data_IF_453193813788
#
_entry.id   IF_453193813788
#
_cell.length_a   1.000
_cell.length_b   1.000
_cell.length_c   1.000
_cell.angle_alpha   90.00
_cell.angle_beta   90.00
_cell.angle_gamma   90.00
#
_symmetry.space_group_name_H-M   'P 1'
#
loop_
_entity.id
_entity.type
_entity.pdbx_description
1 polymer ?
#
# COMPACT_ATOMS: atom_id res chain seq x y z
N UNK A 1 -44.85 15.88 57.32
CA UNK A 1 -43.10 15.08 57.49
C UNK A 1 -43.45 14.25 56.25
N UNK A 2 -42.18 14.19 55.41
CA UNK A 2 -42.23 13.41 54.28
C UNK A 2 -41.31 14.13 53.56
N UNK A 3 -39.89 14.04 53.79
CA UNK A 3 -38.30 14.51 52.91
C UNK A 3 -38.49 14.36 51.47
N UNK A 4 -37.62 15.29 51.11
CA UNK A 4 -36.88 15.24 49.78
C UNK A 4 -35.68 14.56 49.83
N UNK A 5 -35.07 13.58 48.75
CA UNK A 5 -34.13 12.68 48.74
C UNK A 5 -33.29 13.94 47.67
N UNK A 6 -32.02 14.60 47.56
CA UNK A 6 -31.02 14.85 47.00
C UNK A 6 -30.52 14.02 46.17
N UNK A 7 -30.19 14.95 45.12
CA UNK A 7 -29.12 14.12 44.19
C UNK A 7 -27.86 14.46 44.63
N UNK A 8 -26.94 13.67 44.17
CA UNK A 8 -25.54 14.21 43.80
C UNK A 8 -24.96 14.24 42.66
N UNK A 9 -23.93 14.95 42.72
CA UNK A 9 -23.06 15.77 41.41
C UNK A 9 -21.57 14.82 41.23
N UNK A 10 -21.12 14.12 40.23
CA UNK A 10 -19.96 14.09 39.90
C UNK A 10 -18.80 13.70 40.86
N UNK A 11 -18.21 13.30 40.76
CA UNK A 11 -16.44 12.70 41.13
C UNK A 11 -15.67 12.42 39.92
N UNK A 12 -14.88 13.54 40.05
CA UNK A 12 -13.61 13.39 39.15
C UNK A 12 -12.73 12.23 39.65
N UNK A 13 -12.43 11.25 39.39
CA UNK A 13 -11.23 10.38 39.31
C UNK A 13 -10.02 10.70 38.79
N UNK A 14 -8.67 11.72 39.90
CA UNK A 14 -7.68 11.95 38.81
C UNK A 14 -7.27 10.59 39.36
N UNK A 15 -6.30 10.28 38.63
CA UNK A 15 -5.40 9.05 38.38
C UNK A 15 -3.80 10.05 38.13
N UNK A 16 -2.96 10.20 39.66
CA UNK A 16 -2.22 10.20 40.47
C UNK A 16 -0.96 9.02 38.73
N UNK A 17 -0.05 9.36 38.70
CA UNK A 17 1.26 9.14 37.82
C UNK A 17 2.00 8.61 38.97
N UNK A 18 2.70 7.47 38.84
CA UNK A 18 3.33 6.73 39.95
C UNK A 18 4.21 6.36 38.75
N UNK A 19 5.88 7.06 38.34
CA UNK A 19 6.70 6.16 37.51
C UNK A 19 7.56 5.20 38.33
N UNK A 20 6.98 4.08 37.05
CA UNK A 20 7.71 2.84 37.74
C UNK A 20 8.84 2.80 36.22
N UNK A 21 10.04 3.42 36.74
CA UNK A 21 10.95 3.07 35.75
C UNK A 21 11.66 1.32 35.42
N UNK A 22 10.88 1.13 34.36
CA UNK A 22 11.86 -0.60 33.55
C UNK A 22 12.54 0.03 33.11
N UNK A 23 13.62 -0.75 33.09
CA UNK A 23 14.75 -0.97 32.68
C UNK A 23 14.89 -1.05 31.33
N UNK A 24 15.03 -0.53 30.19
CA UNK A 24 15.51 -0.68 28.82
C UNK A 24 16.86 -1.60 28.90
N UNK A 25 16.05 -2.60 28.03
CA UNK A 25 16.89 -3.98 27.69
C UNK A 25 17.47 -3.14 26.23
N UNK A 26 18.52 -2.90 25.86
CA UNK A 26 19.39 -2.16 24.98
C UNK A 26 19.21 -3.27 24.08
N UNK A 27 18.43 -2.71 23.10
CA UNK A 27 19.19 -3.18 21.65
C UNK A 27 20.14 -2.60 21.08
N UNK A 28 21.55 -3.48 20.75
CA UNK A 28 22.35 -3.03 20.50
C UNK A 28 21.73 -2.05 19.33
N UNK A 29 22.44 -0.74 19.30
CA UNK A 29 22.05 0.09 17.66
C UNK A 29 23.22 -0.64 17.05
N UNK A 30 22.62 -1.69 15.88
CA UNK A 30 23.42 -2.12 14.67
C UNK A 30 23.75 -0.69 14.25
N UNK A 31 24.92 0.07 13.91
CA UNK A 31 25.59 1.41 13.71
C UNK A 31 24.28 1.66 12.42
N UNK A 32 23.98 2.74 11.45
CA UNK A 32 23.04 3.26 10.27
C UNK A 32 24.54 3.31 9.90
N UNK A 33 25.50 2.33 9.32
CA UNK A 33 26.11 2.66 8.37
C UNK A 33 25.15 2.46 6.95
N UNK A 34 24.57 3.47 6.34
CA UNK A 34 23.88 3.26 5.12
C UNK A 34 24.37 2.07 4.25
N UNK A 35 23.89 1.32 4.26
CA UNK A 35 24.20 -0.25 2.94
C UNK A 35 25.09 0.69 1.99
N UNK A 36 26.09 0.36 1.53
CA UNK A 36 27.43 1.16 0.53
C UNK A 36 26.58 1.42 -0.72
N UNK A 37 25.97 2.61 -0.58
CA UNK A 37 25.04 3.04 -2.08
C UNK A 37 26.22 2.68 -2.96
N UNK A 38 25.85 1.89 -4.30
CA UNK A 38 25.87 2.11 -5.50
C UNK A 38 26.47 3.05 -5.93
N UNK A 39 27.76 3.16 -5.95
CA UNK A 39 29.00 4.91 -6.01
C UNK A 39 27.71 5.74 -7.22
N UNK A 40 27.61 6.49 -6.42
CA UNK A 40 26.70 7.75 -7.18
C UNK A 40 27.91 7.49 -8.20
N UNK A 41 27.64 7.50 -9.28
CA UNK A 41 27.74 7.82 -10.71
C UNK A 41 26.87 9.14 -11.12
N UNK A 42 27.56 10.22 -11.59
CA UNK A 42 26.63 11.42 -11.86
C UNK A 42 25.95 11.29 -12.76
N UNK A 43 24.28 11.32 -12.83
CA UNK A 43 23.26 11.03 -13.41
C UNK A 43 22.96 11.97 -14.75
N UNK A 44 23.45 11.08 -15.54
CA UNK A 44 22.92 11.81 -16.54
C UNK A 44 22.00 10.35 -16.77
N UNK A 45 20.69 10.13 -16.89
CA UNK A 45 19.64 9.53 -17.63
C UNK A 45 20.24 7.84 -17.00
N UNK A 46 19.97 7.17 -15.97
CA UNK A 46 20.24 5.89 -15.59
C UNK A 46 19.23 4.88 -16.58
N UNK A 47 19.60 4.28 -17.41
CA UNK A 47 18.83 3.44 -17.92
C UNK A 47 18.20 2.35 -16.95
N UNK A 48 17.26 1.83 -16.89
CA UNK A 48 16.69 0.79 -15.63
C UNK A 48 17.71 -0.48 -17.06
N UNK A 49 17.44 -1.66 -15.53
CA UNK A 49 18.11 -3.02 -16.61
C UNK A 49 17.19 -2.87 -17.46
N UNK A 50 17.58 -3.61 -18.61
CA UNK A 50 17.45 -3.83 -19.66
C UNK A 50 16.12 -5.06 -19.56
N UNK A 51 16.43 -5.92 -18.48
CA UNK A 51 15.79 -7.01 -18.19
C UNK A 51 15.41 -6.83 -16.67
N UNK A 52 14.07 -7.45 -16.53
CA UNK A 52 13.14 -7.27 -15.17
C UNK A 52 13.78 -8.19 -14.42
N UNK A 53 14.37 -8.23 -13.28
CA UNK A 53 14.43 -9.25 -11.99
C UNK A 53 13.27 -9.67 -11.46
N UNK A 54 13.43 -10.93 -11.24
CA UNK A 54 11.86 -11.78 -10.48
C UNK A 54 12.43 -12.50 -9.51
N UNK A 55 11.90 -12.84 -7.89
CA UNK A 55 10.95 -11.95 -8.39
C UNK A 55 11.09 -10.37 -7.93
N UNK A 56 10.64 -9.30 -8.53
CA UNK A 56 11.25 -8.17 -8.09
C UNK A 56 10.05 -7.30 -8.00
N UNK A 57 8.87 -7.50 -7.78
CA UNK A 57 7.91 -6.58 -7.94
C UNK A 57 7.66 -6.15 -6.10
N UNK A 58 7.24 -6.22 -4.94
CA UNK A 58 6.82 -5.55 -3.74
C UNK A 58 8.20 -6.13 -3.09
N UNK A 59 8.49 -7.52 -3.63
CA UNK A 59 9.29 -8.67 -2.99
C UNK A 59 10.67 -9.09 -3.69
N UNK A 60 11.53 -9.29 -3.26
CA UNK A 60 12.47 -9.94 -3.67
C UNK A 60 12.99 -11.57 -3.05
N UNK A 61 13.84 -12.20 -3.76
CA UNK A 61 14.58 -13.05 -2.88
C UNK A 61 15.27 -13.22 -1.57
N UNK A 62 15.80 -11.99 -1.69
CA UNK A 62 16.27 -11.46 -0.66
C UNK A 62 15.74 -11.05 0.78
N UNK A 63 14.38 -10.67 0.21
CA UNK A 63 13.11 -10.66 1.25
C UNK A 63 12.84 -11.85 1.73
N UNK A 64 12.35 -12.62 1.00
CA UNK A 64 11.75 -14.38 0.87
C UNK A 64 12.56 -14.81 2.32
N UNK A 65 14.04 -14.53 1.88
CA UNK A 65 15.13 -15.35 2.50
C UNK A 65 15.55 -14.54 3.76
N UNK A 66 15.27 -13.30 3.70
CA UNK A 66 15.50 -12.82 5.52
C UNK A 66 14.30 -12.99 6.36
N UNK A 67 12.77 -12.95 5.71
CA UNK A 67 11.88 -13.86 6.08
C UNK A 67 11.38 -14.51 7.22
N UNK A 68 11.89 -15.94 6.12
CA UNK A 68 11.86 -17.15 6.31
C UNK A 68 13.40 -17.51 7.79
N UNK A 69 14.65 -16.39 7.38
CA UNK A 69 15.53 -16.92 8.69
C UNK A 69 14.87 -15.88 10.20
N UNK A 70 14.39 -14.85 10.01
CA UNK A 70 13.99 -14.14 11.14
C UNK A 70 12.89 -14.67 11.84
N UNK A 71 11.94 -15.26 10.92
CA UNK A 71 10.73 -16.06 11.73
C UNK A 71 11.39 -17.46 12.24
N UNK A 72 12.44 -17.65 11.65
CA UNK A 72 12.35 -19.14 12.29
C UNK A 72 13.59 -19.18 13.39
N UNK A 73 14.12 -18.36 13.75
CA UNK A 73 14.35 -17.80 14.68
C UNK A 73 13.33 -16.71 15.88
N UNK A 74 12.47 -17.08 15.85
CA UNK A 74 11.57 -16.48 16.34
C UNK A 74 11.85 -14.82 17.24
N UNK A 75 12.65 -14.13 16.35
CA UNK A 75 12.82 -12.82 16.28
C UNK A 75 11.93 -12.00 16.02
N UNK A 76 11.57 -11.01 16.96
CA UNK A 76 10.83 -9.54 17.29
C UNK A 76 11.40 -8.80 16.73
N UNK A 77 10.28 -7.82 16.02
CA UNK A 77 8.75 -8.06 15.57
C UNK A 77 8.67 -8.88 14.45
N UNK A 78 9.26 -9.71 13.76
CA UNK A 78 8.53 -10.57 12.83
C UNK A 78 7.94 -11.72 13.11
N UNK A 79 8.36 -12.00 14.45
CA UNK A 79 7.23 -13.65 14.73
C UNK A 79 5.89 -12.96 14.95
N UNK A 80 5.80 -11.64 15.58
CA UNK A 80 4.52 -11.01 15.71
C UNK A 80 3.79 -11.17 14.46
N UNK A 81 4.38 -10.43 13.46
CA UNK A 81 4.34 -10.16 12.11
C UNK A 81 3.78 -11.68 11.67
N UNK A 82 4.40 -12.56 11.92
CA UNK A 82 4.13 -14.12 11.51
C UNK A 82 3.05 -14.61 11.68
N UNK A 83 2.86 -14.27 12.94
CA UNK A 83 1.11 -14.77 13.72
C UNK A 83 0.51 -14.61 13.37
N UNK A 84 0.41 -12.64 12.63
CA UNK A 84 -0.92 -12.50 12.35
C UNK A 84 -0.79 -12.94 11.14
N UNK A 85 -0.39 -13.09 10.33
CA UNK A 85 -0.25 -13.95 9.30
C UNK A 85 -1.03 -15.60 9.16
N UNK A 86 -0.43 -15.89 10.37
CA UNK A 86 -0.73 -17.30 9.91
C UNK A 86 -2.06 -17.33 10.89
N UNK A 87 -2.33 -16.64 11.64
CA UNK A 87 -4.05 -16.30 12.18
C UNK A 87 -5.01 -16.08 11.09
N UNK A 88 -4.71 -15.28 10.68
CA UNK A 88 -5.45 -14.81 9.22
C UNK A 88 -6.53 -16.24 8.61
N UNK A 89 -7.47 -16.23 9.19
CA UNK A 89 -8.59 -17.29 7.57
C UNK A 89 -8.35 -16.77 6.97
N UNK A 90 -7.92 -16.29 5.70
CA UNK A 90 -7.48 -16.47 4.41
C UNK A 90 -5.95 -16.75 3.60
N UNK A 91 -5.28 -17.10 5.24
CA UNK A 91 -3.97 -17.67 4.68
C UNK A 91 -3.82 -18.69 4.99
N UNK A 92 -5.29 -20.11 5.37
CA UNK A 92 -4.98 -21.21 5.08
C UNK A 92 -5.53 -21.95 3.87
N UNK A 93 -4.60 -22.81 3.92
CA UNK A 93 -4.22 -23.62 2.70
C UNK A 93 -5.30 -24.50 2.15
N UNK A 94 -6.63 -24.98 2.99
CA UNK A 94 -7.37 -24.94 2.42
C UNK A 94 -8.62 -24.25 1.97
N UNK A 95 -8.21 -23.17 1.56
CA UNK A 95 -9.23 -21.87 1.15
C UNK A 95 -9.21 -22.57 -0.54
N UNK A 96 -10.89 -22.01 -0.89
CA UNK A 96 -11.01 -22.38 -1.93
C UNK A 96 -11.59 -21.29 -2.59
N UNK A 97 -11.61 -21.23 -3.80
CA UNK A 97 -11.35 -19.94 -4.33
C UNK A 97 -12.90 -19.99 -5.33
N UNK A 98 -13.17 -18.50 -5.21
CA UNK A 98 -14.88 -18.64 -6.04
C UNK A 98 -14.45 -17.29 -6.81
N UNK A 99 -14.25 -18.07 -8.40
CA UNK A 99 -14.15 -16.80 -9.45
C UNK A 99 -15.32 -17.09 -9.78
N UNK A 100 -15.31 -15.32 -10.92
CA UNK A 100 -16.27 -15.11 -11.51
C UNK A 100 -15.99 -14.42 -13.07
N UNK A 101 -17.23 -14.78 -13.61
CA UNK A 101 -16.41 -13.81 -15.03
C UNK A 101 -16.77 -12.64 -15.24
N UNK A 102 -17.50 -12.25 -14.48
CA UNK A 102 -17.17 -10.61 -14.38
C UNK A 102 -17.35 -10.24 -13.00
N UNK A 103 -16.87 -9.25 -12.69
CA UNK A 103 -16.70 -8.95 -11.58
C UNK A 103 -16.93 -6.88 -11.29
N UNK A 104 -18.11 -6.76 -10.77
CA UNK A 104 -18.76 -5.36 -10.84
C UNK A 104 -18.56 -4.64 -9.36
N UNK A 105 -17.35 -3.31 -9.70
CA UNK A 105 -17.55 -2.34 -8.62
C UNK A 105 -18.63 -1.21 -8.73
N UNK A 106 -19.00 -0.51 -7.94
CA UNK A 106 -19.83 0.33 -7.75
C UNK A 106 -21.27 -0.14 -8.17
N UNK A 107 -22.66 0.82 -7.85
CA UNK A 107 -23.46 0.57 -8.76
C UNK A 107 -24.07 -0.84 -8.22
N UNK A 108 -25.21 -0.95 -8.80
CA UNK A 108 -26.29 -2.68 -9.03
C UNK A 108 -25.32 -3.45 -9.13
N UNK A 109 -25.92 -4.51 -8.63
CA UNK A 109 -24.74 -6.10 -8.60
C UNK A 109 -23.34 -6.10 -8.23
N UNK A 110 -22.95 -4.64 -7.64
CA UNK A 110 -21.57 -5.07 -6.60
C UNK A 110 -21.37 -6.64 -6.35
N UNK A 111 -20.50 -7.03 -6.64
CA UNK A 111 -19.89 -8.19 -6.38
C UNK A 111 -17.87 -8.32 -6.11
N UNK A 112 -17.55 -7.51 -5.85
CA UNK A 112 -16.14 -7.57 -5.83
C UNK A 112 -15.44 -7.90 -4.83
N UNK A 113 -16.14 -7.95 -3.57
CA UNK A 113 -16.20 -8.67 -2.39
C UNK A 113 -15.35 -9.99 -2.69
N UNK A 114 -16.18 -10.83 -3.56
CA UNK A 114 -15.64 -12.18 -3.31
C UNK A 114 -13.94 -11.94 -4.14
N UNK A 115 -13.89 -11.19 -4.83
CA UNK A 115 -12.30 -11.10 -5.92
C UNK A 115 -11.98 -10.52 -4.86
N UNK A 116 -12.12 -9.69 -4.36
CA UNK A 116 -10.58 -8.73 -3.55
C UNK A 116 -10.03 -9.92 -2.24
N UNK A 117 -11.39 -10.75 -1.96
CA UNK A 117 -11.06 -11.71 -0.80
C UNK A 117 -10.20 -13.14 -1.59
N UNK A 118 -10.01 -13.05 -2.08
CA UNK A 118 -9.69 -14.50 -2.59
C UNK A 118 -7.99 -13.61 -3.42
N UNK A 119 -7.94 -13.21 -4.18
CA UNK A 119 -6.77 -12.67 -3.93
C UNK A 119 -5.77 -11.78 -3.18
N UNK A 120 -6.50 -11.53 -1.42
CA UNK A 120 -5.38 -11.36 -0.44
C UNK A 120 -5.36 -13.08 -0.32
N UNK A 121 -6.29 -14.25 -0.20
CA UNK A 121 -6.05 -15.46 0.10
C UNK A 121 -4.58 -16.01 -0.93
N UNK A 122 -4.65 -16.01 -1.98
CA UNK A 122 -3.34 -15.96 -2.98
C UNK A 122 -2.23 -15.15 -2.06
N UNK A 123 -2.65 -14.07 -1.63
CA UNK A 123 -1.00 -13.43 -1.70
C UNK A 123 -0.44 -14.18 -0.13
N UNK A 124 -1.18 -14.17 0.91
CA UNK A 124 -1.05 -14.65 2.10
C UNK A 124 -0.41 -16.04 1.94
N UNK A 125 -1.06 -17.11 1.14
CA UNK A 125 -0.59 -18.53 1.30
C UNK A 125 0.73 -18.44 0.39
N UNK A 126 0.52 -17.55 -0.68
CA UNK A 126 2.29 -17.52 -1.33
C UNK A 126 3.45 -17.00 -0.10
N UNK A 127 2.86 -16.01 0.46
CA UNK A 127 3.90 -15.55 1.64
C UNK A 127 4.33 -16.67 2.88
N UNK A 128 3.10 -17.33 3.13
CA UNK A 128 2.97 -18.64 4.08
C UNK A 128 4.01 -19.66 2.93
N UNK A 129 4.10 -20.28 2.27
CA UNK A 129 4.84 -21.17 1.43
C UNK A 129 6.05 -20.48 1.43
N UNK A 130 6.47 -19.36 0.94
CA UNK A 130 7.93 -18.55 0.99
C UNK A 130 8.70 -18.43 1.94
N UNK A 131 8.17 -18.21 3.37
CA UNK A 131 8.58 -18.37 4.67
C UNK A 131 8.75 -19.38 5.51
N UNK A 132 7.70 -20.00 5.62
CA UNK A 132 7.10 -21.30 6.00
C UNK A 132 7.46 -22.63 5.44
N UNK A 133 7.88 -22.59 4.16
CA UNK A 133 8.33 -23.87 3.15
C UNK A 133 7.30 -24.59 3.28
N UNK A 134 5.98 -24.58 3.48
CA UNK A 134 4.71 -25.46 3.51
C UNK A 134 4.33 -25.41 2.17
N UNK A 135 4.58 -26.85 1.40
CA UNK A 135 4.21 -26.56 -0.40
C UNK A 135 2.59 -26.57 -0.23
N UNK A 136 1.68 -26.90 0.40
CA UNK A 136 0.03 -27.07 0.44
C UNK A 136 -0.40 -25.36 0.45
N UNK A 137 0.52 -24.37 1.21
CA UNK A 137 0.03 -23.20 0.44
C UNK A 137 0.59 -22.59 -0.95
N UNK A 138 1.53 -23.09 -1.24
CA UNK A 138 2.14 -22.60 -2.57
C UNK A 138 0.99 -23.56 -3.65
N UNK A 139 0.28 -24.88 -3.61
CA UNK A 139 -0.67 -24.95 -4.08
C UNK A 139 -2.46 -24.30 -3.60
N UNK A 140 -2.73 -24.10 -2.91
CA UNK A 140 -3.58 -23.08 -2.35
C UNK A 140 -3.66 -21.53 -3.41
N UNK A 141 -2.27 -21.14 -3.22
CA UNK A 141 -2.24 -19.78 -3.72
C UNK A 141 -2.29 -19.97 -5.58
N UNK A 142 -1.57 -21.21 -5.90
CA UNK A 142 -1.26 -21.41 -7.41
C UNK A 142 -2.89 -21.54 -8.06
N UNK A 143 -3.42 -22.14 -6.74
CA UNK A 143 -5.03 -22.69 -7.58
C UNK A 143 -6.01 -21.59 -7.66
N UNK A 144 -6.07 -20.60 -6.58
CA UNK A 144 -6.57 -19.63 -6.30
C UNK A 144 -6.06 -18.46 -8.35
N UNK A 145 -5.33 -18.42 -8.02
CA UNK A 145 -4.52 -17.45 -9.92
C UNK A 145 -5.02 -17.92 -10.93
N UNK A 146 -5.13 -19.53 -10.83
CA UNK A 146 -4.99 -20.44 -11.76
C UNK A 146 -7.12 -20.66 -12.10
N UNK A 147 -7.42 -20.08 -11.06
CA UNK A 147 -9.03 -20.34 -10.86
C UNK A 147 -9.80 -19.10 -11.73
N UNK A 148 -8.88 -18.14 -11.07
CA UNK A 148 -9.71 -16.46 -11.19
C UNK A 148 -9.69 -16.44 -12.79
N UNK A 149 -7.59 -16.35 -13.13
CA UNK A 149 -7.57 -16.32 -14.66
C UNK A 149 -8.05 -17.06 -15.83
N UNK A 150 -8.72 -18.58 -15.00
CA UNK A 150 -9.54 -19.22 -16.28
C UNK A 150 -10.60 -18.62 -16.38
N UNK A 151 -11.58 -17.99 -15.49
CA UNK A 151 -12.91 -17.44 -15.22
C UNK A 151 -13.11 -15.74 -16.11
N UNK A 152 -12.20 -15.02 -15.42
CA UNK A 152 -12.27 -13.57 -15.32
C UNK A 152 -12.49 -13.27 -16.55
N UNK A 153 -13.50 -12.46 -17.40
CA UNK A 153 -13.06 -12.04 -18.42
C UNK A 153 -13.38 -10.61 -18.59
N UNK A 154 -14.18 -9.70 -17.40
CA UNK A 154 -14.95 -8.58 -17.34
C UNK A 154 -14.39 -7.74 -16.02
N UNK A 155 -14.23 -6.55 -15.89
CA UNK A 155 -14.44 -5.77 -14.83
C UNK A 155 -15.10 -4.46 -15.31
N UNK A 156 -16.47 -4.62 -14.25
CA UNK A 156 -17.22 -3.21 -14.60
C UNK A 156 -17.54 -2.69 -13.40
N UNK A 157 -19.13 -2.11 -14.13
CA UNK A 157 -19.38 -1.17 -12.55
C UNK A 157 -19.77 0.17 -13.33
N UNK A 158 -20.16 0.95 -12.13
CA UNK A 158 -19.60 2.58 -12.20
C UNK A 158 -17.97 3.25 -12.27
N UNK A 159 -17.83 4.60 -12.11
CA UNK A 159 -16.60 4.54 -12.09
C UNK A 159 -15.32 3.67 -11.42
N UNK A 160 -15.85 3.11 -9.95
CA UNK A 160 -15.24 2.63 -9.43
C UNK A 160 -14.60 1.41 -9.92
N UNK A 161 -14.97 0.85 -10.76
CA UNK A 161 -14.24 -0.33 -11.65
C UNK A 161 -12.98 0.05 -11.78
N UNK A 162 -12.38 1.06 -11.67
CA UNK A 162 -11.08 1.44 -12.18
C UNK A 162 -10.27 1.50 -10.84
N UNK A 163 -10.78 1.76 -9.56
CA UNK A 163 -10.47 1.40 -8.48
C UNK A 163 -10.32 -0.33 -8.09
N UNK A 164 -11.33 -1.30 -8.86
CA UNK A 164 -10.88 -2.11 -8.47
C UNK A 164 -10.34 -3.05 -9.67
N UNK A 165 -9.92 -2.34 -10.65
CA UNK A 165 -8.36 -2.96 -11.71
C UNK A 165 -7.23 -2.42 -11.48
N UNK A 166 -7.34 -1.23 -10.45
CA UNK A 166 -5.91 -0.65 -10.16
C UNK A 166 -5.44 -1.18 -8.76
N UNK A 167 -6.45 -1.40 -7.62
CA UNK A 167 -6.30 -2.32 -6.38
C UNK A 167 -5.67 -3.39 -6.74
N UNK A 168 -6.83 -4.21 -7.59
CA UNK A 168 -6.91 -5.78 -7.67
C UNK A 168 -6.07 -6.44 -8.50
N UNK A 169 -5.29 -5.16 -9.34
CA UNK A 169 -4.68 -6.14 -10.24
C UNK A 169 -3.44 -6.08 -9.80
N UNK A 170 -2.90 -4.44 -9.21
CA UNK A 170 -1.64 -4.68 -8.43
C UNK A 170 -0.99 -6.28 -7.43
N UNK A 171 -2.33 -6.38 -6.62
CA UNK A 171 -2.24 -7.08 -5.81
C UNK A 171 -2.33 -8.60 -6.26
N UNK A 172 -3.05 -9.02 -7.54
CA UNK A 172 -2.78 -9.91 -7.90
C UNK A 172 -1.49 -10.65 -8.61
N UNK A 173 -1.23 -9.29 -9.65
CA UNK A 173 0.79 -9.17 -10.04
C UNK A 173 1.05 -9.74 -8.83
N UNK A 174 1.48 -9.14 -8.36
CA UNK A 174 2.27 -9.27 -6.28
C UNK A 174 1.78 -10.97 -6.19
N UNK A 175 0.89 -11.40 -6.08
CA UNK A 175 0.65 -12.94 -5.57
C UNK A 175 0.97 -14.07 -6.66
N UNK A 176 0.60 -13.49 -7.76
CA UNK A 176 1.67 -14.34 -8.98
C UNK A 176 3.03 -14.58 -8.96
N UNK A 177 3.61 -13.10 -9.23
CA UNK A 177 4.66 -13.31 -8.71
C UNK A 177 5.78 -14.20 -8.17
N UNK A 178 5.00 -13.93 -6.89
CA UNK A 178 5.67 -14.97 -5.75
C UNK A 178 5.45 -16.17 -5.83
N UNK A 179 4.36 -16.90 -6.98
CA UNK A 179 4.54 -18.04 -7.33
C UNK A 179 4.62 -18.65 -8.97
N UNK A 180 5.54 -18.01 -9.29
CA UNK A 180 5.91 -17.52 -10.85
C UNK A 180 6.54 -18.54 -11.50
N UNK A 181 7.36 -19.66 -10.79
CA UNK A 181 8.16 -20.81 -11.37
C UNK A 181 7.46 -21.77 -10.52
N UNK A 182 6.22 -21.24 -9.75
CA UNK A 182 5.89 -22.98 -9.24
C UNK A 182 4.79 -23.62 -10.14
N UNK A 183 5.15 -25.30 -10.02
CA UNK A 183 4.66 -26.46 -10.51
C UNK A 183 3.64 -26.28 -10.91
N UNK A 184 2.65 -26.21 -12.06
CA UNK A 184 1.45 -25.96 -12.51
C UNK A 184 0.84 -24.74 -12.59
N UNK A 185 1.48 -23.87 -12.45
CA UNK A 185 0.97 -22.20 -12.33
C UNK A 185 0.81 -21.95 -14.18
N UNK A 186 -0.36 -21.08 -14.30
CA UNK A 186 -0.21 -20.66 -15.65
C UNK A 186 -0.04 -19.50 -15.54
N UNK A 187 1.17 -19.15 -15.51
CA UNK A 187 1.89 -17.91 -15.82
C UNK A 187 1.06 -17.32 -16.87
N UNK A 188 1.29 -17.45 -18.17
CA UNK A 188 0.69 -16.87 -19.52
C UNK A 188 -0.87 -16.75 -19.33
N UNK A 189 -1.93 -17.68 -18.94
CA UNK A 189 -2.71 -17.13 -18.25
C UNK A 189 -3.54 -16.26 -17.29
N UNK A 190 -2.66 -15.78 -16.37
CA UNK A 190 -2.27 -15.03 -15.72
C UNK A 190 -2.10 -13.56 -16.49
N UNK A 191 -0.74 -13.72 -16.84
CA UNK A 191 -0.27 -12.21 -17.43
C UNK A 191 -1.18 -12.20 -19.16
N UNK A 192 -1.73 -12.70 -19.64
CA UNK A 192 -3.35 -12.42 -20.53
C UNK A 192 -4.12 -11.91 -19.91
N UNK A 193 -4.75 -12.17 -18.82
CA UNK A 193 -6.17 -11.90 -17.87
C UNK A 193 -5.24 -10.57 -17.37
N UNK A 194 -3.96 -10.04 -17.14
CA UNK A 194 -3.73 -8.60 -16.59
C UNK A 194 -3.45 -7.64 -18.00
N UNK A 195 -3.36 -8.37 -18.97
CA UNK A 195 -3.06 -6.89 -19.56
C UNK A 195 -4.24 -6.90 -21.00
N UNK A 196 -5.83 -8.44 -20.21
CA UNK A 196 -6.71 -7.81 -21.38
C UNK A 196 -7.74 -7.64 -20.69
N UNK A 197 -7.92 -7.76 -19.39
CA UNK A 197 -8.67 -7.15 -18.45
C UNK A 197 -8.40 -5.92 -17.91
N UNK A 198 -7.34 -6.04 -17.16
CA UNK A 198 -6.43 -5.21 -15.78
C UNK A 198 -6.62 -3.63 -16.54
N UNK A 199 -5.02 -3.93 -17.56
CA UNK A 199 -4.46 -2.88 -18.11
C UNK A 199 -5.40 -1.94 -19.11
N UNK A 200 -6.16 -2.07 -19.77
CA UNK A 200 -6.77 -1.28 -20.36
C UNK A 200 -7.68 -0.40 -19.45
N UNK A 201 -8.47 -0.80 -18.15
CA UNK A 201 -9.07 -0.10 -17.57
C UNK A 201 -7.78 1.41 -17.05
N UNK A 202 -6.92 0.83 -16.58
CA UNK A 202 -5.68 1.31 -15.86
C UNK A 202 -4.78 2.35 -16.74
N UNK A 203 -4.93 2.16 -18.31
CA UNK A 203 -4.23 2.64 -19.34
C UNK A 203 -5.08 3.80 -19.12
N UNK A 204 -6.22 3.30 -19.83
CA UNK A 204 -7.82 4.80 -19.87
C UNK A 204 -7.80 5.40 -19.01
N UNK A 205 -7.40 5.25 -17.79
CA UNK A 205 -7.64 6.53 -16.64
C UNK A 205 -6.75 7.29 -16.47
N UNK A 206 -5.73 6.75 -16.72
CA UNK A 206 -4.15 7.41 -16.45
C UNK A 206 -4.50 8.61 -17.72
N UNK A 207 -4.95 8.34 -19.15
CA UNK A 207 -5.05 9.13 -20.00
C UNK A 207 -6.08 9.79 -20.29
N UNK A 208 -7.16 9.55 -19.46
CA UNK A 208 -8.54 10.16 -19.83
C UNK A 208 -9.01 10.34 -18.66
N UNK A 209 -9.00 9.99 -17.55
CA UNK A 209 -9.76 10.25 -16.44
C UNK A 209 -11.02 10.13 -16.20
N UNK A 210 -11.43 8.79 -16.86
CA UNK A 210 -12.86 8.48 -17.32
C UNK A 210 -13.80 9.76 -17.37
N UNK A 211 -13.39 10.71 -18.83
CA UNK A 211 -13.61 11.50 -19.42
C UNK A 211 -14.15 13.18 -18.66
N UNK A 212 -13.47 13.34 -17.51
CA UNK A 212 -13.61 13.87 -16.60
C UNK A 212 -12.20 14.94 -16.54
N UNK A 213 -12.37 16.45 -15.90
CA UNK A 213 -10.98 16.80 -15.92
C UNK A 213 -9.88 16.02 -14.82
N UNK A 214 -8.53 16.60 -15.25
CA UNK A 214 -7.78 15.97 -14.93
C UNK A 214 -7.20 15.74 -13.19
N UNK A 215 -8.12 16.89 -12.27
CA UNK A 215 -7.78 16.63 -11.28
C UNK A 215 -9.08 16.26 -10.43
N UNK A 216 -10.25 15.80 -11.42
CA UNK A 216 -11.89 15.32 -10.85
C UNK A 216 -10.88 13.92 -9.72
N UNK A 217 -10.53 13.04 -10.16
CA UNK A 217 -10.61 11.77 -8.74
C UNK A 217 -8.78 12.19 -8.28
N UNK A 218 -9.37 11.75 -6.86
CA UNK A 218 -8.57 11.99 -5.67
C UNK A 218 -6.61 11.37 -6.42
N UNK A 219 -5.82 11.17 -5.42
CA UNK A 219 -4.55 10.86 -5.47
C UNK A 219 -4.68 9.10 -5.56
N UNK A 220 -5.48 8.41 -4.64
CA UNK A 220 -5.50 7.06 -4.62
C UNK A 220 -6.38 6.55 -6.06
N UNK A 221 -6.69 7.11 -6.54
CA UNK A 221 -7.26 6.48 -8.07
C UNK A 221 -6.10 5.89 -9.12
N UNK A 222 -5.13 7.43 -9.62
CA UNK A 222 -3.85 7.20 -9.92
C UNK A 222 -2.95 6.39 -9.53
N UNK A 223 -2.42 6.59 -8.18
CA UNK A 223 -1.66 5.69 -7.61
C UNK A 223 -2.41 4.32 -7.66
N UNK A 224 -3.63 3.88 -7.86
CA UNK A 224 -3.37 2.30 -7.66
C UNK A 224 -3.66 1.28 -9.35
N UNK A 225 -4.16 3.15 -10.16
CA UNK A 225 -3.44 2.30 -11.29
C UNK A 225 -2.91 2.40 -12.22
N UNK A 226 -1.91 3.30 -11.80
CA UNK A 226 0.07 3.40 -11.94
C UNK A 226 0.40 1.86 -11.01
N UNK A 227 0.37 1.94 -9.57
CA UNK A 227 0.49 0.52 -8.83
C UNK A 227 0.41 -0.69 -10.39
N UNK A 228 -0.72 -1.08 -10.35
CA UNK A 228 -1.59 -1.97 -11.49
C UNK A 228 -0.48 -2.01 -13.13
N UNK A 229 -0.47 -0.76 -13.40
CA UNK A 229 0.38 -0.81 -14.99
C UNK A 229 2.00 -1.05 -14.56
N UNK A 230 2.64 -0.43 -13.59
CA UNK A 230 3.98 -0.88 -13.15
C UNK A 230 4.26 -2.50 -12.50
N UNK A 231 3.15 -2.75 -11.86
CA UNK A 231 3.15 -4.34 -11.59
C UNK A 231 2.52 -5.13 -12.95
N UNK A 232 2.25 -4.80 -13.74
CA UNK A 232 1.94 -5.98 -14.65
C UNK A 232 2.73 -5.97 -15.54
N UNK A 233 3.47 -4.02 -15.92
CA UNK A 233 4.74 -4.45 -16.71
C UNK A 233 6.04 -5.36 -16.52
N UNK A 234 6.23 -5.56 -15.49
CA UNK A 234 7.50 -6.47 -14.96
C UNK A 234 6.81 -7.42 -14.82
N UNK A 235 5.72 -8.12 -14.38
CA UNK A 235 4.89 -9.56 -14.49
C UNK A 235 5.39 -9.99 -16.00
N UNK A 236 4.92 -9.78 -16.93
CA UNK A 236 4.80 -9.35 -18.30
C UNK A 236 5.79 -9.24 -19.03
N UNK A 237 7.06 -8.63 -18.42
CA UNK A 237 8.51 -8.55 -18.77
C UNK A 237 7.95 -7.35 -20.37
N UNK A 238 7.15 -6.37 -20.16
CA UNK A 238 6.82 -5.10 -20.74
C UNK A 238 7.00 -4.02 -20.60
N UNK A 239 8.43 -3.72 -20.96
CA UNK A 239 9.73 -2.77 -20.39
C UNK A 239 8.53 -1.21 -20.59
N UNK A 240 7.65 -0.91 -21.48
CA UNK A 240 6.74 0.04 -21.83
C UNK A 240 5.86 0.95 -21.06
N UNK A 241 4.86 -0.34 -20.28
CA UNK A 241 4.06 -0.16 -19.37
C UNK A 241 4.77 -0.05 -17.59
N UNK A 242 5.88 -0.13 -17.70
CA UNK A 242 6.96 -0.16 -16.50
C UNK A 242 7.14 1.52 -16.42
N UNK A 243 8.31 2.24 -17.43
CA UNK A 243 8.25 3.26 -18.25
C UNK A 243 7.12 4.13 -17.85
N UNK A 244 5.71 3.75 -18.30
CA UNK A 244 4.65 4.86 -18.38
C UNK A 244 4.68 5.19 -17.01
N UNK A 245 4.50 3.95 -16.26
CA UNK A 245 4.36 4.34 -14.85
C UNK A 245 5.24 5.39 -13.90
N UNK A 246 6.72 5.21 -14.38
CA UNK A 246 7.37 5.88 -13.70
C UNK A 246 7.49 7.61 -14.25
N UNK A 247 7.39 7.63 -15.49
CA UNK A 247 6.99 8.64 -16.47
C UNK A 247 5.70 9.37 -15.10
N UNK A 248 4.64 8.93 -15.04
CA UNK A 248 3.43 9.24 -14.79
C UNK A 248 3.95 9.20 -13.44
N UNK A 249 4.32 8.74 -12.56
CA UNK A 249 4.69 9.12 -11.43
C UNK A 249 5.13 10.77 -11.24
N UNK A 250 6.13 10.97 -12.10
CA UNK A 250 7.29 12.23 -12.57
C UNK A 250 6.47 13.54 -12.77
N UNK A 251 5.80 13.07 -13.54
CA UNK A 251 5.57 13.88 -14.60
C UNK A 251 3.63 14.04 -14.80
N UNK A 252 2.80 12.74 -14.75
CA UNK A 252 1.70 12.74 -14.94
C UNK A 252 1.15 13.96 -14.65
N UNK A 253 -0.47 14.07 -15.69
CA UNK A 253 -1.34 15.35 -15.20
C UNK A 253 -2.09 15.02 -13.84
N UNK A 254 -2.82 13.63 -13.53
CA UNK A 254 -3.30 13.60 -12.40
C UNK A 254 -2.60 13.93 -10.78
N UNK A 255 -3.51 13.88 -9.87
CA UNK A 255 -3.47 13.71 -8.69
C UNK A 255 -2.64 12.64 -7.79
N UNK A 256 -2.05 11.30 -9.19
CA UNK A 256 -0.84 10.60 -8.40
C UNK A 256 0.44 11.31 -8.58
N UNK A 257 0.55 11.66 -9.76
CA UNK A 257 1.95 12.19 -10.04
C UNK A 257 2.57 13.38 -8.60
N UNK A 258 3.76 12.66 -8.31
CA UNK A 258 4.51 12.91 -6.76
C UNK A 258 3.97 14.50 -6.68
N UNK A 259 4.20 15.56 -7.77
CA UNK A 259 3.89 17.16 -7.28
C UNK A 259 2.60 17.50 -7.40
N UNK A 260 1.69 16.62 -7.92
CA UNK A 260 0.16 16.96 -7.68
C UNK A 260 -0.72 15.80 -6.20
N UNK A 261 0.79 15.37 -6.01
CA UNK A 261 -0.25 14.37 -4.89
C UNK A 261 0.47 14.78 -3.38
N UNK A 262 1.64 15.37 -3.28
CA UNK A 262 1.90 16.58 -2.62
C UNK A 262 2.49 17.97 -2.84
N UNK A 263 1.10 19.15 -3.22
CA UNK A 263 1.11 20.34 -4.06
C UNK A 263 2.12 21.24 -3.29
N UNK A 264 1.98 20.90 -1.89
CA UNK A 264 2.24 22.12 -1.24
C UNK A 264 3.59 21.38 0.00
N UNK A 265 4.61 22.26 -0.35
CA UNK A 265 5.65 21.78 0.73
C UNK A 265 5.70 23.16 1.81
N UNK A 266 6.40 22.92 3.18
CA UNK A 266 6.07 23.72 4.26
C UNK A 266 7.27 23.88 4.92
N UNK A 267 7.22 24.49 5.80
CA UNK A 267 8.28 24.69 6.37
C UNK A 267 8.60 23.52 7.33
N UNK A 268 9.82 22.57 7.74
CA UNK A 268 10.08 22.09 8.77
C UNK A 268 9.99 20.70 8.08
N UNK A 269 9.75 20.99 6.55
CA UNK A 269 9.77 19.32 5.89
C UNK A 269 8.64 18.42 5.60
N UNK A 270 7.78 19.42 6.18
CA UNK A 270 6.53 18.53 5.92
C UNK A 270 5.62 18.79 4.73
N UNK A 271 5.23 17.92 3.66
CA UNK A 271 4.67 17.88 2.74
C UNK A 271 2.91 18.00 2.73
N UNK A 272 1.86 18.93 2.10
CA UNK A 272 0.74 18.46 2.46
C UNK A 272 0.26 17.17 1.30
N UNK A 273 -0.57 16.35 2.01
CA UNK A 273 -0.76 15.44 1.06
C UNK A 273 -2.00 16.01 0.46
N UNK A 274 -2.38 15.65 -0.91
CA UNK A 274 -3.45 16.11 -1.91
C UNK A 274 -4.78 15.61 -0.96
N UNK A 275 -4.97 14.58 -0.51
CA UNK A 275 -6.40 13.67 0.33
C UNK A 275 -6.57 14.89 1.66
N UNK A 276 -5.61 15.39 2.35
CA UNK A 276 -5.71 15.76 3.68
C UNK A 276 -7.20 16.53 3.73
N UNK A 277 -7.63 17.36 2.94
CA UNK A 277 -8.79 18.73 3.04
C UNK A 277 -9.99 17.50 3.16
N UNK A 278 -10.31 16.18 2.23
CA UNK A 278 -11.12 14.87 2.06
C UNK A 278 -11.35 14.38 3.44
N UNK A 279 -10.58 13.81 3.53
CA UNK A 279 -10.13 12.55 4.63
C UNK A 279 -8.48 12.16 5.05
N UNK A 280 -8.75 11.64 5.95
CA UNK A 280 -7.37 10.66 7.01
C UNK A 280 -7.64 9.54 6.63
N UNK A 281 -8.92 8.99 6.04
CA UNK A 281 -8.45 7.27 5.76
C UNK A 281 -7.63 7.33 4.47
N UNK A 282 -8.53 8.13 3.33
CA UNK A 282 -7.43 8.19 1.96
C UNK A 282 -6.32 8.80 2.04
N UNK A 283 -6.04 9.91 2.78
CA UNK A 283 -4.63 10.56 3.18
C UNK A 283 -3.38 9.10 3.54
N UNK A 284 -4.03 8.31 4.56
CA UNK A 284 -3.45 7.17 4.86
C UNK A 284 -3.15 6.38 3.80
N UNK A 285 -4.41 5.69 3.10
CA UNK A 285 -4.45 4.77 1.84
C UNK A 285 -3.63 5.77 0.50
N UNK A 286 -3.63 6.34 0.32
CA UNK A 286 -2.58 7.07 -0.53
C UNK A 286 -1.09 7.28 -0.48
N UNK A 287 -0.82 7.40 1.18
CA UNK A 287 0.85 7.00 1.52
C UNK A 287 0.82 5.38 1.49
N UNK A 288 0.31 4.38 1.44
CA UNK A 288 0.22 3.31 0.84
C UNK A 288 0.64 3.04 -0.34
N UNK A 289 -0.48 3.41 -1.47
CA UNK A 289 -0.53 3.24 -2.60
C UNK A 289 1.25 3.96 -3.03
N UNK A 290 1.24 5.46 -2.66
CA UNK A 290 2.68 5.59 -3.34
C UNK A 290 3.87 4.68 -3.12
N UNK A 291 4.03 4.52 -1.57
CA UNK A 291 4.99 3.10 -1.26
C UNK A 291 4.99 2.11 -2.11
N UNK A 292 3.81 1.81 -2.09
CA UNK A 292 3.85 0.61 -3.16
C UNK A 292 4.23 0.98 -4.75
N UNK A 293 3.83 1.80 -5.37
CA UNK A 293 4.54 2.45 -6.28
C UNK A 293 6.40 2.33 -5.88
N UNK A 294 6.93 3.07 -5.15
CA UNK A 294 8.29 3.36 -4.95
C UNK A 294 8.95 2.32 -4.55
N UNK A 295 8.25 1.05 -3.98
CA UNK A 295 8.82 -0.11 -3.54
C UNK A 295 9.24 -1.11 -4.68
N UNK A 296 8.03 -1.11 -5.91
CA UNK A 296 8.23 -1.80 -6.89
C UNK A 296 9.38 -1.03 -7.86
N UNK A 297 9.43 -0.26 -8.00
CA UNK A 297 10.45 0.25 -8.42
C UNK A 297 11.73 0.58 -8.11
N UNK A 298 11.91 0.25 -6.96
CA UNK A 298 12.67 0.29 -5.73
C UNK A 298 13.83 -1.60 -6.02
N UNK A 299 12.50 -2.24 -6.25
CA UNK A 299 13.09 -3.82 -6.66
C UNK A 299 13.90 -4.18 -7.48
N UNK A 300 13.22 -3.08 -8.99
CA UNK A 300 14.20 -2.78 -10.63
C UNK A 300 15.19 -1.65 -10.76
N UNK A 301 15.23 -1.38 -9.14
CA UNK A 301 16.89 -0.36 -9.42
C UNK A 301 16.43 1.16 -9.48
N UNK A 302 15.02 1.72 -9.46
CA UNK A 302 15.16 2.86 -9.95
C UNK A 302 14.18 3.64 -8.67
N UNK A 303 14.97 4.67 -8.35
CA UNK A 303 14.77 5.45 -6.76
C UNK A 303 13.50 6.46 -7.11
N UNK A 304 12.29 5.88 -6.94
CA UNK A 304 11.70 6.63 -6.91
C UNK A 304 11.04 7.29 -5.22
N UNK A 305 11.85 6.61 -4.47
CA UNK A 305 11.25 7.33 -2.82
C UNK A 305 12.42 8.38 -2.88
N UNK A 306 13.46 8.59 -3.40
CA UNK A 306 14.14 9.59 -3.69
C UNK A 306 13.95 10.97 -4.15
N UNK A 307 12.93 10.57 -5.29
CA UNK A 307 12.58 11.61 -6.23
C UNK A 307 12.04 13.05 -5.97
N UNK A 308 12.38 14.41 -6.61
CA UNK A 308 12.41 15.42 -5.87
C UNK A 308 12.48 15.87 -4.96
N UNK A 309 13.97 15.56 -4.08
CA UNK A 309 14.23 15.76 -2.47
C UNK A 309 13.35 15.40 -1.63
N UNK A 310 13.16 14.32 -2.21
CA UNK A 310 12.56 12.73 -1.51
C UNK A 310 11.28 14.04 -0.69
N UNK A 311 10.11 14.04 -1.76
CA UNK A 311 8.61 14.96 -1.74
C UNK A 311 7.92 13.30 -1.26
N UNK A 312 7.85 12.82 -1.77
CA UNK A 312 7.37 11.55 -1.14
C UNK A 312 7.39 11.43 0.83
N UNK A 313 8.19 11.39 1.12
CA UNK A 313 8.76 11.36 2.38
C UNK A 313 8.66 12.38 3.36
N UNK A 314 8.27 13.62 2.92
CA UNK A 314 7.79 15.10 3.54
C UNK A 314 6.56 14.65 3.64
N UNK A 315 5.83 14.44 2.49
CA UNK A 315 4.02 13.60 2.56
C UNK A 315 4.07 12.55 3.55
N UNK A 316 4.58 11.25 3.75
CA UNK A 316 4.59 10.79 5.21
C UNK A 316 4.52 11.50 5.95
N UNK A 317 5.45 12.26 6.72
CA UNK A 317 5.72 13.01 7.63
C UNK A 317 4.63 13.68 8.11
N UNK A 318 4.03 14.20 7.19
CA UNK A 318 2.77 15.60 7.32
C UNK A 318 1.59 14.08 7.84
N UNK A 319 1.27 13.41 6.69
CA UNK A 319 0.22 12.21 7.44
C UNK A 319 0.10 12.11 8.58
N UNK A 320 1.53 11.10 8.78
CA UNK A 320 1.87 10.48 10.12
C UNK A 320 1.37 11.59 11.09
N UNK A 321 2.46 13.03 10.93
CA UNK A 321 1.67 14.02 12.23
C UNK A 321 0.59 14.33 12.50
N UNK A 322 -0.10 14.36 11.49
CA UNK A 322 -1.53 15.28 11.14
C UNK A 322 -2.27 13.62 12.34
N UNK A 323 -2.47 12.52 11.93
CA UNK A 323 -2.89 11.42 12.38
C UNK A 323 -2.04 10.73 13.72
N UNK A 324 -0.98 11.53 14.31
CA UNK A 324 -0.64 10.72 15.94
C UNK A 324 -1.26 11.65 16.83
N UNK A 325 -1.85 13.18 15.72
CA UNK A 325 -3.09 13.84 16.85
C UNK A 325 -2.55 15.16 16.99
N UNK A 326 -0.98 15.72 16.16
CA UNK A 326 -0.42 16.72 16.19
C UNK A 326 -0.81 17.50 14.59
N UNK A 327 -1.19 19.11 14.96
CA UNK A 327 -1.18 20.19 13.94
C UNK A 327 -0.66 20.10 12.89
N UNK A 328 -1.20 20.48 11.96
CA UNK A 328 -0.30 20.77 10.56
C UNK A 328 -0.61 21.78 9.99
N UNK A 329 0.65 22.51 9.21
CA UNK A 329 0.13 23.60 8.66
C UNK A 329 -0.89 23.19 7.35
N UNK A 330 -1.84 23.93 6.83
CA UNK A 330 -2.92 23.46 5.72
C UNK A 330 -2.93 25.11 4.96
N UNK A 331 -3.00 24.45 3.52
CA UNK A 331 -2.97 25.34 2.54
C UNK A 331 -4.18 25.50 1.81
N UNK A 332 -5.42 25.95 1.69
CA UNK A 332 -6.66 25.62 0.97
C UNK A 332 -6.38 25.33 -0.40
N UNK A 333 -6.80 23.59 -0.39
CA UNK A 333 -6.37 23.21 -1.74
C UNK A 333 -7.98 23.01 -2.84
N UNK A 334 -7.08 23.67 -3.69
CA UNK A 334 -8.27 23.88 -5.26
C UNK A 334 -8.42 23.05 -6.03
N UNK A 335 -9.50 22.54 -6.48
CA UNK A 335 -9.40 21.53 -7.65
C UNK A 335 -10.46 21.93 -8.39
N UNK A 336 -10.92 21.26 -9.73
CA UNK A 336 -12.05 20.94 -10.69
C UNK A 336 -12.46 19.62 -10.50
N UNK A 337 -13.84 19.49 -10.55
CA UNK A 337 -14.41 18.28 -10.63
C UNK A 337 -15.51 18.09 -11.82
N UNK A 338 -16.00 17.03 -12.29
CA UNK A 338 -16.94 16.73 -12.87
C UNK A 338 -16.04 16.50 -14.42
N UNK A 339 -16.81 16.25 -15.55
CA UNK A 339 -16.89 16.51 -16.88
C UNK A 339 -16.99 17.76 -17.20
N UNK A 340 -17.41 18.57 -16.54
CA UNK A 340 -17.60 20.42 -16.79
C UNK A 340 -16.49 21.23 -16.37
N UNK A 341 -15.63 20.72 -15.55
CA UNK A 341 -14.07 21.01 -14.89
C UNK A 341 -15.16 22.20 -14.02
N UNK A 342 -15.88 22.04 -13.10
CA UNK A 342 -16.61 22.94 -11.69
C UNK A 342 -15.37 23.01 -10.59
N UNK A 343 -15.28 24.24 -10.48
CA UNK A 343 -14.41 24.48 -9.56
C UNK A 343 -15.08 24.39 -8.04
N UNK A 344 -13.75 23.80 -7.13
CA UNK A 344 -13.77 23.53 -6.36
C UNK A 344 -12.61 23.67 -5.03
N UNK A 345 -12.85 23.96 -3.84
CA UNK A 345 -12.18 24.59 -2.74
C UNK A 345 -12.34 23.57 -1.43
N UNK A 346 -11.15 23.17 -0.74
CA UNK A 346 -10.96 22.51 0.43
C UNK A 346 -10.77 23.31 1.67
N UNK A 347 -10.94 24.40 2.57
CA UNK A 347 -10.22 25.41 3.17
C UNK A 347 -9.69 25.08 4.04
N UNK A 348 -10.37 23.76 4.52
CA UNK A 348 -9.28 23.43 5.88
C UNK A 348 -8.78 21.66 5.83
N UNK A 349 -7.99 20.98 6.53
CA UNK A 349 -7.62 19.52 6.95
C UNK A 349 -9.16 19.58 7.61
N UNK A 350 -9.24 18.08 7.12
CA UNK A 350 -10.06 16.87 7.50
C UNK A 350 -9.64 16.58 8.71
N UNK A 351 -10.59 16.18 9.73
CA UNK A 351 -10.64 15.86 11.46
C UNK A 351 -11.25 14.35 11.03
N UNK A 352 -12.26 13.85 10.02
CA UNK A 352 -12.77 12.65 9.27
C UNK A 352 -11.79 11.58 9.57
N UNK A 353 -11.95 10.39 9.98
CA UNK A 353 -11.15 9.30 10.53
C UNK A 353 -9.70 9.50 10.54
N UNK A 354 -9.42 10.59 11.39
CA UNK A 354 -7.86 10.57 12.25
C UNK A 354 -7.55 10.06 12.99
N UNK A 355 -6.52 9.15 13.02
CA UNK A 355 -5.80 8.09 13.23
C UNK A 355 -6.38 6.62 13.08
N UNK A 356 -7.07 6.87 11.77
CA UNK A 356 -7.52 5.03 11.38
C UNK A 356 -6.09 4.90 11.09
N UNK A 357 -6.79 3.32 11.55
CA UNK A 357 -5.10 2.23 11.47
C UNK A 357 -5.27 1.62 9.68
N UNK A 358 -3.77 1.43 9.38
CA UNK A 358 -3.81 0.76 8.46
C UNK A 358 -2.41 0.45 7.88
N UNK A 359 -2.41 -1.02 7.55
CA UNK A 359 -0.93 -1.53 7.52
C UNK A 359 0.02 -1.02 5.95
N UNK A 360 0.39 0.11 6.21
CA UNK A 360 1.17 0.97 5.66
C UNK A 360 2.45 1.73 5.53
N UNK A 361 2.36 1.87 7.16
CA UNK A 361 3.78 2.50 8.40
C UNK A 361 4.84 1.74 7.98
N UNK A 362 5.27 0.23 8.18
CA UNK A 362 6.21 -0.20 7.92
C UNK A 362 6.84 -0.30 6.59
N UNK A 363 6.73 -0.36 5.62
CA UNK A 363 7.07 0.12 3.82
C UNK A 363 8.15 1.24 4.10
N UNK A 364 7.11 2.50 4.36
CA UNK A 364 7.91 3.58 4.46
C UNK A 364 8.95 4.02 5.65
N UNK A 365 8.72 3.49 6.76
CA UNK A 365 9.64 3.57 7.99
C UNK A 365 10.97 2.83 7.26
N UNK A 366 10.67 1.43 6.99
CA UNK A 366 12.05 0.81 6.89
C UNK A 366 12.49 1.57 5.43
N UNK A 367 11.55 1.85 4.70
CA UNK A 367 12.46 2.85 3.37
C UNK A 367 13.60 3.55 4.45
N UNK A 368 13.07 4.66 4.52
CA UNK A 368 13.63 6.08 5.10
C UNK A 368 13.89 6.24 5.94
N UNK A 369 14.15 5.30 7.15
CA UNK A 369 14.81 5.50 8.82
C UNK A 369 15.80 4.40 8.84
N UNK A 370 15.43 2.90 7.93
CA UNK A 370 16.38 1.82 7.92
C UNK A 370 17.69 2.00 7.05
N UNK A 371 16.75 2.07 5.87
CA UNK A 371 17.44 1.58 4.84
C UNK A 371 18.19 3.41 3.91
N UNK A 372 18.29 4.21 4.42
CA UNK A 372 18.13 5.23 3.93
C UNK A 372 18.97 6.34 5.20
N UNK A 373 18.67 5.79 6.35
CA UNK A 373 18.98 6.38 7.60
C UNK A 373 18.91 8.11 7.60
N UNK A 374 17.64 8.33 6.96
CA UNK A 374 17.18 9.39 7.32
C UNK A 374 16.32 9.64 8.56
N UNK A 375 16.13 11.27 9.56
CA UNK A 375 15.67 11.64 10.03
C UNK A 375 13.78 11.73 9.74
N UNK A 376 12.59 10.43 10.40
CA UNK A 376 11.39 10.70 10.66
C UNK A 376 10.47 10.41 11.27
N UNK A 377 10.80 11.34 11.99
CA UNK A 377 10.48 11.34 13.54
C UNK A 377 8.42 10.57 13.28
N UNK A 378 7.74 11.58 12.76
CA UNK A 378 6.33 10.92 12.65
C UNK A 378 6.07 9.88 12.20
N UNK A 379 6.97 8.95 11.01
CA UNK A 379 6.86 8.02 10.23
C UNK A 379 7.16 7.10 11.60
N UNK A 380 8.51 7.29 12.14
CA UNK A 380 8.82 6.20 13.13
C UNK A 380 7.95 5.59 14.59
N UNK A 381 7.57 7.25 15.08
CA UNK A 381 6.59 7.14 15.92
C UNK A 381 5.17 6.50 15.58
N UNK A 382 4.41 6.54 14.29
CA UNK A 382 3.13 6.17 13.95
C UNK A 382 3.78 4.55 13.58
N UNK A 383 4.62 3.85 13.60
CA UNK A 383 4.84 3.10 12.22
C UNK A 383 4.99 1.85 14.08
N UNK A 384 5.30 2.79 15.58
CA UNK A 384 4.90 1.82 16.39
C UNK A 384 3.92 0.66 16.54
N UNK A 385 2.81 1.14 16.12
CA UNK A 385 1.55 0.35 16.21
C UNK A 385 1.54 -0.93 15.84
N UNK A 386 2.86 -1.54 15.76
CA UNK A 386 3.21 -2.99 14.79
C UNK A 386 2.45 -3.70 16.02
N UNK A 387 2.29 -5.17 15.46
CA UNK A 387 2.38 -5.78 13.80
C UNK A 387 1.47 -5.58 13.06
N UNK A 388 1.70 -4.87 11.77
CA UNK A 388 0.69 -4.78 10.70
C UNK A 388 0.08 -6.53 10.24
N UNK A 389 -0.86 -6.29 10.27
CA UNK A 389 -1.72 -7.47 9.70
C UNK A 389 -2.33 -7.26 7.88
N UNK A 390 -2.80 -7.66 7.18
CA UNK A 390 -3.37 -7.79 6.34
C UNK A 390 -4.48 -7.61 5.63
N UNK A 391 -5.17 -8.13 5.01
CA UNK A 391 -6.68 -8.63 4.32
C UNK A 391 -7.55 -9.06 5.24
N UNK A 392 -8.60 -8.17 5.73
CA UNK A 392 -9.44 -8.86 6.82
C UNK A 392 -9.18 -8.39 8.13
N UNK A 393 -7.94 -8.10 8.74
CA UNK A 393 -8.04 -7.09 9.97
C UNK A 393 -8.34 -5.59 10.17
N UNK A 394 -8.58 -5.09 8.91
CA UNK A 394 -9.05 -3.16 9.01
C UNK A 394 -10.20 -3.39 8.41
N UNK A 395 -10.90 -4.30 8.89
CA UNK A 395 -12.69 -4.77 8.44
C UNK A 395 -13.03 -5.31 7.16
N UNK A 396 -14.24 -5.80 6.93
CA UNK A 396 -14.70 -6.59 5.71
C UNK A 396 -15.20 -5.90 4.72
N UNK A 397 -15.44 -4.39 4.67
CA UNK A 397 -15.42 -3.39 3.40
C UNK A 397 -14.15 -3.55 2.89
N UNK A 398 -14.47 -2.67 1.49
CA UNK A 398 -13.24 -2.69 0.34
C UNK A 398 -12.05 -2.25 1.31
N UNK A 399 -12.55 -1.21 2.17
CA UNK A 399 -11.19 -0.32 2.58
C UNK A 399 -10.17 -1.09 3.44
N UNK A 400 -10.70 -2.42 4.19
CA UNK A 400 -9.58 -3.72 4.13
C UNK A 400 -8.70 -4.34 3.58
N UNK A 401 -9.02 -4.18 2.47
CA UNK A 401 -8.40 -4.67 1.39
C UNK A 401 -7.41 -3.54 0.52
N UNK A 402 -7.47 -2.37 0.52
CA UNK A 402 -6.98 -1.75 -0.29
C UNK A 402 -5.20 -1.90 -0.56
N UNK A 403 -5.10 -2.41 0.65
CA UNK A 403 -3.71 -2.55 0.40
C UNK A 403 -3.07 -4.19 1.40
N UNK A 404 -2.17 -4.83 0.67
CA UNK A 404 -1.79 -6.34 0.70
C UNK A 404 -1.30 -6.95 2.43
N UNK A 405 -0.64 -5.58 3.12
CA UNK A 405 -0.64 -5.56 4.43
C UNK A 405 0.80 -6.56 4.50
N UNK A 406 0.79 -6.64 6.52
CA UNK A 406 1.73 -7.80 6.76
C UNK A 406 3.65 -7.05 6.57
N UNK A 407 3.43 -5.66 6.57
CA UNK A 407 4.21 -5.12 6.55
C UNK A 407 5.55 -5.02 7.56
N UNK A 408 4.89 -5.53 9.31
CA UNK A 408 6.12 -6.52 9.76
C UNK A 408 6.46 -7.17 9.68
N UNK A 409 6.37 -8.21 9.06
CA UNK A 409 7.46 -9.70 8.68
C UNK A 409 7.94 -8.94 7.55
N UNK A 410 7.28 -8.85 6.30
CA UNK A 410 7.85 -8.13 4.85
C UNK A 410 8.44 -7.06 4.81
N UNK A 411 8.78 -5.95 5.31
CA UNK A 411 9.42 -4.88 5.14
C UNK A 411 10.38 -4.39 7.03
N UNK A 412 10.16 -4.56 7.45
CA UNK A 412 11.14 -4.55 8.72
C UNK A 412 12.62 -5.37 8.20
N UNK A 413 13.59 -4.66 8.24
CA UNK A 413 14.94 -4.51 8.00
C UNK A 413 16.12 -4.77 9.04
#
# INVERSE_FOLDING_TARGET
MTAPLDTPTSRRTLLTATTATAAVGGLAAAGCAPAPAAETQSSTDSDAPTDFVHPGLLHTEEDFTRMAAVVADGAEPWASGWERLTDNGRSQSTWTPRPLATVVRGGEGTNVGQFYTDVHAAYQNALRWRVGGDEAHAEAARDIINAWSAELTEVTGNADRYLAAGLYGYQLANAAEIVRDYDGFDLGRCQEMLLTVFYPLNDRFLREHNDACVSNYWANWDLCTMAAIMSTGILCDERAMFDQAVDYFKEGGGNGAIGNAVPHLHDGGLGQWQESGRDQAHSILGIGLMATVCETAWSQGVDLYGYDDNRFMKGCEYVARYNLGEDVPYTPYEWETGQNCDYRVQEAISEQARGQVRPVWEMVYNHYAVRRCLEVPNVAAIAEARAEGGGGDYGFGGGGFDALGFGTLAYTL
#
